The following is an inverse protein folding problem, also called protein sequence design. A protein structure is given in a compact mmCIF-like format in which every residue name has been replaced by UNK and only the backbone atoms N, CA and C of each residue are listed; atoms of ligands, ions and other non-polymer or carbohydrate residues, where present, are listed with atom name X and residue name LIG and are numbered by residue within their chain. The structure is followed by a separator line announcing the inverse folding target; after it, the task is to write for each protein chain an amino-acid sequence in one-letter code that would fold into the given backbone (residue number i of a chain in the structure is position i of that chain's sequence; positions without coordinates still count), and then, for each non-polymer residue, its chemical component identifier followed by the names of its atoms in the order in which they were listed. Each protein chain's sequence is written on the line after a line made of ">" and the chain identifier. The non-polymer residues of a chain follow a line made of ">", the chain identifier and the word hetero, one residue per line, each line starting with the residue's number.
data_IF_885520003416
#
_entry.id   IF_885520003416
#
_cell.length_a   1.000
_cell.length_b   1.000
_cell.length_c   1.000
_cell.angle_alpha   90.00
_cell.angle_beta   90.00
_cell.angle_gamma   90.00
#
_symmetry.space_group_name_H-M   'P 1'
#
loop_
_entity.id
_entity.type
_entity.pdbx_description
1 polymer ?
#
# COMPACT_ATOMS: atom_id res chain seq x y z
N UNK A 1 -43.87 37.56 -9.45
CA UNK A 1 -42.78 38.95 -10.16
C UNK A 1 -42.14 39.49 -9.58
N UNK A 2 -40.94 39.38 -8.54
CA UNK A 2 -40.17 40.61 -8.00
C UNK A 2 -38.72 40.20 -8.74
N UNK A 3 -38.60 40.12 -9.96
CA UNK A 3 -37.38 40.26 -10.79
C UNK A 3 -36.77 41.65 -11.70
N UNK A 4 -37.25 43.05 -10.72
CA UNK A 4 -37.33 44.12 -11.34
C UNK A 4 -35.84 44.60 -10.09
N UNK A 5 -34.52 44.73 -10.51
CA UNK A 5 -33.13 44.68 -10.01
C UNK A 5 -33.05 46.10 -11.01
N UNK A 6 -32.81 47.22 -10.58
CA UNK A 6 -32.01 48.67 -10.89
C UNK A 6 -30.71 48.57 -10.19
N UNK A 7 -30.06 48.35 -10.87
CA UNK A 7 -28.33 48.11 -10.03
C UNK A 7 -27.42 46.95 -11.19
N UNK A 8 -25.94 47.40 -10.60
CA UNK A 8 -24.99 45.90 -11.28
C UNK A 8 -25.34 45.20 -10.26
N UNK A 9 -25.44 44.08 -10.42
CA UNK A 9 -25.06 42.43 -9.79
C UNK A 9 -23.78 41.73 -9.98
N UNK A 10 -22.93 41.33 -9.00
CA UNK A 10 -21.99 40.67 -9.62
C UNK A 10 -22.02 39.14 -9.44
N UNK A 11 -22.58 38.52 -10.03
CA UNK A 11 -22.97 37.28 -9.38
C UNK A 11 -21.36 36.52 -9.79
N UNK A 12 -20.77 35.49 -8.74
CA UNK A 12 -19.74 34.90 -9.17
C UNK A 12 -20.39 33.33 -9.57
N UNK A 13 -20.05 32.99 -10.93
CA UNK A 13 -20.65 31.95 -11.45
C UNK A 13 -19.15 30.95 -11.06
N UNK A 14 -19.87 30.03 -10.89
CA UNK A 14 -18.34 29.02 -9.85
C UNK A 14 -18.74 27.95 -10.99
N UNK A 15 -19.08 28.16 -12.49
CA UNK A 15 -19.36 26.85 -13.42
C UNK A 15 -17.75 26.65 -13.70
N UNK A 16 -17.07 26.68 -13.02
CA UNK A 16 -15.57 26.07 -13.80
C UNK A 16 -15.54 24.52 -13.54
N UNK A 17 -14.69 24.02 -14.11
CA UNK A 17 -14.49 22.65 -14.00
C UNK A 17 -13.35 22.18 -12.60
N UNK A 18 -13.55 21.86 -11.58
CA UNK A 18 -12.74 21.12 -10.68
C UNK A 18 -11.66 21.00 -10.48
N UNK A 19 -10.49 20.95 -9.95
CA UNK A 19 -9.81 20.40 -10.08
C UNK A 19 -9.57 18.99 -9.33
N UNK A 20 -8.98 17.94 -9.72
CA UNK A 20 -8.60 16.94 -9.17
C UNK A 20 -7.31 16.74 -8.33
N UNK A 21 -7.37 16.44 -7.46
CA UNK A 21 -6.03 16.27 -6.60
C UNK A 21 -5.55 14.45 -6.96
N UNK A 22 -4.90 13.91 -7.26
CA UNK A 22 -4.35 12.97 -6.89
C UNK A 22 -4.16 12.64 -5.51
N UNK A 23 -4.79 11.28 -4.85
CA UNK A 23 -4.88 10.62 -3.58
C UNK A 23 -3.20 10.17 -3.59
N UNK A 24 -2.63 10.37 -2.18
CA UNK A 24 -1.65 10.20 -1.92
C UNK A 24 -1.00 9.12 -1.45
N UNK A 25 -0.36 8.27 -2.39
CA UNK A 25 0.33 6.71 -2.32
C UNK A 25 1.06 6.34 -1.80
N UNK A 26 1.94 7.46 -0.90
CA UNK A 26 3.60 6.99 -0.30
C UNK A 26 3.60 7.15 1.16
N UNK A 27 2.13 6.41 1.39
CA UNK A 27 1.74 6.29 2.78
C UNK A 27 2.03 5.08 3.52
N UNK A 28 3.06 4.66 4.18
CA UNK A 28 3.12 3.17 4.68
C UNK A 28 2.26 3.24 5.57
N UNK A 29 1.76 1.85 5.79
CA UNK A 29 1.04 1.24 7.12
C UNK A 29 1.56 0.00 7.72
N UNK A 30 2.06 -0.16 8.92
CA UNK A 30 2.78 -1.40 9.12
C UNK A 30 2.36 -1.93 10.67
N UNK A 31 2.03 -2.77 10.90
CA UNK A 31 1.78 -3.70 12.41
C UNK A 31 3.54 -4.45 12.90
N UNK A 32 3.81 -3.48 13.89
CA UNK A 32 5.33 -4.24 14.63
C UNK A 32 4.57 -5.03 15.91
N UNK A 33 5.64 -5.43 16.71
CA UNK A 33 6.08 -5.24 18.27
C UNK A 33 6.95 -4.25 18.47
N UNK A 34 7.18 -4.45 19.78
CA UNK A 34 7.65 -3.34 20.96
C UNK A 34 7.42 -3.45 22.03
N UNK A 35 8.22 -4.31 22.73
CA UNK A 35 7.72 -4.53 24.01
C UNK A 35 7.81 -2.67 24.92
N UNK A 36 9.54 -2.55 24.85
CA UNK A 36 10.14 -1.47 24.79
C UNK A 36 10.23 -0.19 24.38
N UNK A 37 9.23 0.07 23.43
CA UNK A 37 8.71 1.55 22.77
C UNK A 37 7.83 2.53 24.10
N UNK A 38 8.12 3.62 23.79
CA UNK A 38 7.70 4.49 24.62
C UNK A 38 5.92 4.85 24.16
N UNK A 39 5.52 4.20 25.24
CA UNK A 39 4.05 3.76 25.32
C UNK A 39 3.28 5.03 24.86
N UNK A 40 3.35 6.24 24.92
CA UNK A 40 3.18 7.37 24.83
C UNK A 40 2.92 7.86 23.16
N UNK A 41 3.50 7.62 22.93
CA UNK A 41 4.21 7.78 21.03
C UNK A 41 3.89 7.00 20.38
N UNK A 42 3.81 5.30 21.58
CA UNK A 42 3.14 4.12 20.54
C UNK A 42 2.50 3.50 21.52
N UNK A 43 1.12 4.05 21.65
CA UNK A 43 -0.09 3.24 22.56
C UNK A 43 -0.44 2.22 21.74
N UNK A 44 -0.37 0.95 22.56
CA UNK A 44 -0.57 -0.37 21.74
C UNK A 44 -2.78 -0.30 21.06
N UNK A 45 -2.25 -1.12 20.03
CA UNK A 45 -3.67 -1.08 19.02
C UNK A 45 -3.90 0.10 18.56
N UNK A 46 -3.43 0.80 18.50
CA UNK A 46 -3.92 2.24 18.02
C UNK A 46 -3.03 2.51 16.80
N UNK A 47 -3.78 3.16 16.07
CA UNK A 47 -3.02 4.08 14.85
C UNK A 47 -2.28 5.18 14.89
N UNK A 48 -0.57 5.09 14.72
CA UNK A 48 0.02 6.52 15.16
C UNK A 48 0.62 6.97 13.93
N UNK A 49 0.35 8.48 13.97
CA UNK A 49 0.83 9.29 12.81
C UNK A 49 2.45 9.31 13.01
N UNK A 50 3.18 9.25 11.84
CA UNK A 50 4.81 9.41 12.11
C UNK A 50 4.84 10.07 10.87
N UNK A 51 5.51 11.79 10.99
CA UNK A 51 6.13 12.39 9.56
C UNK A 51 7.33 12.61 9.58
N UNK A 52 7.88 11.72 10.72
CA UNK A 52 9.61 11.47 10.76
C UNK A 52 10.14 10.16 11.34
N UNK A 53 10.20 9.39 10.07
CA UNK A 53 10.29 8.37 10.90
C UNK A 53 11.64 8.13 11.54
N UNK A 54 13.19 9.37 11.23
CA UNK A 54 14.33 9.06 11.70
C UNK A 54 13.89 9.29 12.99
N UNK A 55 13.50 10.23 13.47
CA UNK A 55 12.85 10.77 14.95
C UNK A 55 12.53 9.74 16.10
N UNK A 56 11.46 9.37 15.25
CA UNK A 56 10.44 8.15 15.60
C UNK A 56 11.36 7.11 16.23
N UNK A 57 12.44 6.28 15.68
CA UNK A 57 13.21 5.42 15.99
C UNK A 57 13.97 5.51 17.44
N UNK A 58 14.13 6.84 17.69
CA UNK A 58 14.77 6.83 19.02
C UNK A 58 13.52 6.78 20.14
N UNK A 59 12.01 6.47 19.71
CA UNK A 59 11.27 6.09 20.86
C UNK A 59 10.95 4.82 20.49
N UNK A 60 11.18 4.28 19.61
CA UNK A 60 10.43 2.61 19.05
C UNK A 60 11.10 1.72 20.26
N UNK A 61 11.80 1.90 20.74
CA UNK A 61 12.81 0.67 21.73
C UNK A 61 13.98 0.17 20.91
N UNK A 62 14.43 -0.85 21.36
CA UNK A 62 15.06 -1.87 20.65
C UNK A 62 14.95 -3.17 20.98
N UNK A 63 13.40 -3.95 21.50
CA UNK A 63 13.18 -4.92 21.20
C UNK A 63 12.07 -5.16 20.51
N UNK A 64 12.00 -6.50 19.36
CA UNK A 64 10.46 -6.92 18.79
C UNK A 64 11.62 -5.87 17.07
N UNK A 65 9.73 -6.13 16.51
CA UNK A 65 10.44 -5.59 14.91
C UNK A 65 10.22 -3.66 14.19
N UNK A 66 9.63 -2.64 15.77
CA UNK A 66 9.36 -1.71 14.96
C UNK A 66 10.65 -1.00 14.80
N UNK A 67 11.90 -0.54 15.87
CA UNK A 67 12.52 0.36 15.06
C UNK A 67 13.73 -0.65 14.22
N UNK A 68 13.73 -1.83 13.94
CA UNK A 68 14.72 -2.52 12.45
C UNK A 68 13.53 -1.92 11.76
N UNK A 69 11.98 -2.05 11.53
CA UNK A 69 11.83 -1.68 9.99
C UNK A 69 11.57 -0.48 10.49
N UNK A 70 11.33 0.88 11.34
CA UNK A 70 11.37 2.26 10.75
C UNK A 70 12.99 2.38 10.31
N UNK A 71 14.02 1.96 11.02
CA UNK A 71 15.34 2.46 9.78
C UNK A 71 15.32 1.76 8.55
N UNK A 72 14.33 0.84 8.53
CA UNK A 72 14.43 0.01 7.18
C UNK A 72 13.83 0.93 6.15
N UNK A 73 12.86 1.52 6.23
CA UNK A 73 12.19 2.35 5.87
C UNK A 73 12.71 3.78 5.42
N UNK A 74 13.49 4.49 6.69
CA UNK A 74 14.36 5.53 6.88
C UNK A 74 15.75 5.40 5.72
N UNK A 75 15.83 4.39 5.63
CA UNK A 75 17.50 4.28 4.78
C UNK A 75 16.88 3.98 3.51
N UNK A 76 15.62 4.20 2.98
CA UNK A 76 15.68 4.25 1.66
C UNK A 76 14.67 6.08 1.40
N UNK A 77 13.96 6.30 2.64
CA UNK A 77 13.04 7.57 2.65
C UNK A 77 12.52 8.14 3.31
N UNK A 78 11.94 8.91 3.24
CA UNK A 78 11.27 9.79 4.52
C UNK A 78 9.31 9.69 4.42
N UNK A 79 8.88 8.52 3.73
CA UNK A 79 7.41 8.79 4.10
C UNK A 79 6.57 9.14 5.27
N UNK A 80 5.55 9.99 5.08
CA UNK A 80 4.37 9.43 6.55
C UNK A 80 4.34 7.91 6.34
N UNK A 81 4.13 7.61 7.80
CA UNK A 81 4.14 6.21 8.37
C UNK A 81 2.78 5.97 9.54
N UNK A 82 1.97 5.67 9.10
CA UNK A 82 1.39 5.35 10.70
C UNK A 82 1.98 4.05 10.85
N UNK A 83 1.71 3.57 12.01
CA UNK A 83 2.08 2.89 12.97
C UNK A 83 1.19 2.16 13.92
N UNK A 84 1.43 0.73 13.77
CA UNK A 84 0.20 0.08 15.09
C UNK A 84 1.06 -0.62 15.74
N UNK A 85 1.25 -0.56 16.79
CA UNK A 85 2.24 -1.05 17.83
C UNK A 85 1.31 -1.93 18.30
N UNK A 86 1.20 -3.75 18.53
CA UNK A 86 0.99 -4.46 19.15
C UNK A 86 1.79 -5.67 20.31
N UNK A 87 0.99 -5.72 21.11
CA UNK A 87 1.75 -6.68 22.28
C UNK A 87 2.34 -8.37 22.22
N UNK A 88 3.72 -8.32 22.35
CA UNK A 88 4.52 -9.57 22.55
C UNK A 88 3.70 -10.61 22.60
N UNK A 89 3.50 -11.98 22.52
CA UNK A 89 3.05 -12.85 22.93
C UNK A 89 3.64 -13.36 24.59
N UNK A 90 2.47 -13.62 25.21
CA UNK A 90 3.47 -14.51 26.69
C UNK A 90 2.62 -15.51 26.90
N UNK A 91 3.95 -16.54 26.46
CA UNK A 91 3.78 -18.32 26.54
C UNK A 91 5.20 -18.42 27.08
N UNK A 92 5.15 -19.91 27.74
CA UNK A 92 6.53 -20.51 28.44
C UNK A 92 7.61 -20.80 27.26
N UNK A 93 7.08 -21.13 25.87
CA UNK A 93 7.84 -21.54 24.90
C UNK A 93 7.85 -20.33 23.65
N UNK A 94 8.35 -20.73 22.74
CA UNK A 94 8.31 -19.71 21.48
C UNK A 94 7.18 -19.82 20.79
N UNK A 95 6.96 -21.10 20.48
CA UNK A 95 5.88 -21.05 19.86
C UNK A 95 4.87 -20.39 19.92
N UNK A 96 4.11 -21.11 21.34
CA UNK A 96 3.03 -20.27 21.66
C UNK A 96 3.06 -18.55 21.80
N UNK A 97 4.38 -18.27 22.04
CA UNK A 97 4.73 -16.77 22.50
C UNK A 97 4.67 -16.52 20.76
N UNK A 98 4.84 -17.15 19.75
CA UNK A 98 4.53 -17.03 18.21
C UNK A 98 2.96 -16.80 17.92
N UNK A 99 2.48 -17.70 17.80
CA UNK A 99 1.09 -18.18 17.97
C UNK A 99 -0.03 -16.68 18.38
N UNK A 100 0.31 -16.48 19.98
CA UNK A 100 -0.34 -15.25 20.59
C UNK A 100 0.10 -14.08 20.20
N UNK A 101 1.29 -13.95 19.28
CA UNK A 101 1.81 -12.71 18.72
C UNK A 101 1.02 -12.52 17.55
N UNK A 102 1.19 -13.64 16.44
CA UNK A 102 0.20 -13.50 15.35
C UNK A 102 -1.43 -13.19 15.35
N UNK A 103 -1.49 -13.91 16.70
CA UNK A 103 -3.08 -13.53 17.31
C UNK A 103 -3.33 -12.21 17.47
N UNK A 104 -2.71 -11.58 18.29
CA UNK A 104 -2.54 -9.80 18.48
C UNK A 104 -2.43 -8.90 16.60
N UNK A 105 -1.08 -9.36 16.60
CA UNK A 105 -1.75 -8.68 14.80
C UNK A 105 -2.72 -8.78 13.84
N UNK A 106 -3.07 -10.11 13.80
CA UNK A 106 -4.27 -10.31 12.80
C UNK A 106 -5.64 -9.47 13.76
N UNK A 107 -5.25 -9.43 14.80
CA UNK A 107 -6.48 -8.44 15.60
C UNK A 107 -8.07 -8.95 15.47
N UNK A 108 -8.52 -8.34 16.48
CA UNK A 108 -9.78 -8.27 16.59
C UNK A 108 -10.71 -7.31 16.54
N UNK A 109 -11.99 -6.97 16.83
CA UNK A 109 -12.58 -5.87 17.53
C UNK A 109 -13.09 -6.08 18.81
N UNK A 110 -12.35 -4.75 20.04
CA UNK A 110 -12.60 -5.42 21.18
C UNK A 110 -14.16 -4.63 21.64
N UNK A 111 -14.49 -4.84 23.25
CA UNK A 111 -15.70 -5.18 23.29
C UNK A 111 -16.26 -3.30 23.06
N UNK A 112 -14.88 -2.12 23.32
CA UNK A 112 -15.74 -1.23 22.92
C UNK A 112 -15.74 -0.51 21.79
N UNK A 113 -15.60 -1.27 20.77
CA UNK A 113 -15.48 -1.41 19.03
C UNK A 113 -14.51 -0.88 18.78
N UNK A 114 -13.32 -0.86 19.22
CA UNK A 114 -11.65 -0.24 18.38
C UNK A 114 -11.51 -1.74 17.76
N UNK A 115 -11.10 -1.44 16.70
CA UNK A 115 -9.72 -2.28 15.95
C UNK A 115 -8.42 -2.65 16.48
N UNK A 116 -8.28 -4.03 16.77
CA UNK A 116 -6.84 -4.07 17.24
C UNK A 116 -6.15 -4.78 15.69
N UNK A 117 -4.61 -4.66 16.02
CA UNK A 117 -3.93 -5.10 15.24
C UNK A 117 -3.73 -4.37 13.76
N UNK A 118 -3.78 -5.89 12.72
CA UNK A 118 -4.36 -5.15 11.20
C UNK A 118 -5.27 -4.51 11.04
N UNK A 119 -6.54 -4.64 11.48
CA UNK A 119 -7.28 -4.00 11.44
C UNK A 119 -7.85 -2.07 12.21
N UNK A 120 -7.10 -2.41 12.36
CA UNK A 120 -6.62 -0.41 13.08
C UNK A 120 -6.11 -0.34 12.46
N UNK A 121 -5.59 -0.44 11.21
CA UNK A 121 -5.16 0.18 9.97
C UNK A 121 -6.33 0.35 9.28
N UNK A 122 -7.74 -0.05 9.13
CA UNK A 122 -8.79 0.44 8.84
C UNK A 122 -9.15 1.64 9.23
N UNK A 123 -9.06 1.93 10.32
CA UNK A 123 -9.97 3.36 11.14
C UNK A 123 -8.42 4.20 11.29
N UNK A 124 -7.24 4.53 10.35
CA UNK A 124 -6.15 4.94 10.23
C UNK A 124 -6.33 6.53 9.91
N UNK A 125 -7.51 6.28 8.94
CA UNK A 125 -7.58 7.67 8.03
C UNK A 125 -8.71 8.53 9.10
N UNK A 126 -9.64 7.78 9.88
CA UNK A 126 -10.15 8.86 10.83
C UNK A 126 -9.96 9.27 12.46
N UNK A 127 -8.49 8.17 12.31
CA UNK A 127 -7.77 8.58 13.57
C UNK A 127 -6.54 9.72 13.24
N UNK A 128 -6.48 9.03 12.39
CA UNK A 128 -4.77 10.60 12.05
C UNK A 128 -4.77 11.27 10.71
N UNK A 129 -5.92 11.27 9.83
CA UNK A 129 -6.33 12.03 8.94
C UNK A 129 -5.95 11.57 7.20
N UNK A 130 -5.19 10.24 7.52
CA UNK A 130 -4.49 9.86 6.52
C UNK A 130 -5.20 8.33 6.34
N UNK A 131 -4.68 7.51 5.12
CA UNK A 131 -5.54 6.72 4.75
C UNK A 131 -3.46 5.64 3.98
N UNK A 132 -3.12 4.68 4.53
CA UNK A 132 -2.33 4.11 4.31
C UNK A 132 -2.34 3.36 2.96
N UNK A 133 -1.14 3.22 2.33
CA UNK A 133 -1.67 2.69 0.62
C UNK A 133 -0.44 1.78 0.03
N UNK A 134 0.47 1.40 1.78
CA UNK A 134 1.77 0.17 0.95
C UNK A 134 1.34 -0.50 2.80
N UNK A 135 1.75 -1.19 2.51
CA UNK A 135 1.09 -2.38 3.62
C UNK A 135 1.81 -3.32 4.16
N UNK A 136 2.32 -3.88 5.44
CA UNK A 136 3.51 -4.89 5.59
C UNK A 136 3.64 -5.03 6.77
N UNK A 137 3.95 -6.11 7.66
CA UNK A 137 4.13 -6.43 8.94
C UNK A 137 5.66 -7.17 9.07
N UNK A 138 6.62 -6.34 8.81
CA UNK A 138 7.71 -6.56 8.08
C UNK A 138 8.32 -7.80 9.96
N UNK A 139 9.30 -8.57 9.35
CA UNK A 139 9.52 -9.89 10.24
C UNK A 139 8.62 -10.63 11.10
N UNK A 140 7.25 -10.49 11.17
CA UNK A 140 6.01 -10.98 11.47
C UNK A 140 4.67 -11.46 10.70
N UNK A 141 5.18 -11.43 9.08
CA UNK A 141 4.20 -11.93 8.21
C UNK A 141 4.28 -13.46 8.26
N UNK A 142 3.73 -14.34 8.89
CA UNK A 142 3.48 -15.69 8.97
C UNK A 142 2.52 -15.66 7.96
N UNK A 143 2.39 -17.27 7.29
CA UNK A 143 0.93 -17.26 6.31
C UNK A 143 -0.57 -17.06 6.99
N UNK A 144 -0.99 -16.90 8.09
CA UNK A 144 -2.09 -16.83 9.08
C UNK A 144 -1.94 -14.90 9.27
N UNK A 145 -0.89 -13.95 9.13
CA UNK A 145 -0.85 -12.87 8.82
C UNK A 145 -1.24 -12.13 7.48
N UNK A 146 -0.41 -12.94 6.74
CA UNK A 146 -0.45 -12.60 5.27
C UNK A 146 -1.95 -12.64 4.72
N UNK A 147 -2.84 -13.79 5.16
CA UNK A 147 -3.80 -14.05 5.03
C UNK A 147 -4.88 -12.81 5.39
N UNK A 148 -4.89 -12.45 6.41
CA UNK A 148 -5.53 -10.95 6.96
C UNK A 148 -4.94 -10.18 6.62
N UNK A 149 -3.70 -9.81 6.62
CA UNK A 149 -3.26 -8.45 5.47
C UNK A 149 -3.69 -8.29 4.05
N UNK A 150 -3.52 -9.29 3.50
CA UNK A 150 -4.62 -9.63 1.83
C UNK A 150 -6.30 -9.11 2.09
N UNK A 151 -6.77 -9.10 2.99
CA UNK A 151 -8.31 -8.80 3.15
C UNK A 151 -8.06 -7.36 3.97
N UNK A 152 -7.31 -6.96 4.31
CA UNK A 152 -6.86 -5.22 4.74
C UNK A 152 -6.37 -4.56 3.83
N UNK A 153 -5.67 -5.15 2.77
CA UNK A 153 -4.77 -4.71 1.38
C UNK A 153 -6.48 -4.39 0.73
N UNK A 154 -6.96 -5.42 0.51
CA UNK A 154 -8.23 -5.17 -0.70
C UNK A 154 -9.11 -3.86 0.06
N UNK A 155 -9.82 -4.11 1.69
CA UNK A 155 -10.15 -3.03 1.60
C UNK A 155 -9.56 -1.22 1.90
N UNK A 156 -8.50 -1.48 2.23
CA UNK A 156 -8.26 -0.25 1.98
C UNK A 156 -7.47 0.31 0.68
N UNK A 157 -7.80 -0.47 -0.58
CA UNK A 157 -6.90 -0.23 -1.61
C UNK A 157 -5.84 -0.03 -1.65
N UNK A 158 -5.03 -0.96 -0.88
CA UNK A 158 -3.63 -0.92 -0.36
C UNK A 158 -2.86 -1.60 -1.11
N UNK A 159 -1.69 -1.51 -1.28
CA UNK A 159 -0.94 -3.07 -1.93
C UNK A 159 0.00 -3.35 -0.26
N UNK A 160 -0.16 -4.69 -0.29
CA UNK A 160 0.71 -5.39 0.54
C UNK A 160 1.92 -6.09 0.22
N UNK A 161 3.53 -5.90 1.21
CA UNK A 161 4.63 -6.95 0.68
C UNK A 161 4.43 -7.91 1.92
N UNK A 162 4.72 -9.45 1.89
CA UNK A 162 4.95 -10.17 2.26
C UNK A 162 5.67 -11.42 2.04
N UNK A 163 6.88 -11.60 3.07
CA UNK A 163 7.73 -12.61 3.07
C UNK A 163 7.08 -14.02 2.96
N UNK A 164 7.93 -14.66 1.96
CA UNK A 164 7.62 -16.29 1.97
C UNK A 164 8.17 -16.67 3.54
N UNK A 165 7.31 -16.71 4.42
CA UNK A 165 7.98 -16.83 6.21
C UNK A 165 8.07 -18.17 6.30
N UNK A 166 9.65 -18.41 6.95
CA UNK A 166 10.06 -19.66 7.53
C UNK A 166 10.36 -20.77 6.24
N UNK A 167 10.28 -19.96 5.06
CA UNK A 167 10.81 -20.96 3.32
C UNK A 167 12.59 -20.91 3.65
N UNK A 168 12.61 -21.46 3.12
CA UNK A 168 14.42 -22.35 3.19
C UNK A 168 14.75 -22.03 1.22
N UNK A 169 13.74 -22.64 1.01
CA UNK A 169 14.25 -23.74 -0.79
C UNK A 169 12.74 -22.98 -1.55
N UNK A 170 13.39 -23.16 -2.86
CA UNK A 170 12.70 -22.44 -3.79
C UNK A 170 11.11 -23.16 -3.93
N UNK A 171 11.59 -24.50 -3.86
CA UNK A 171 9.91 -25.20 -3.93
C UNK A 171 9.07 -25.01 -3.12
N UNK A 172 9.47 -24.66 -2.00
CA UNK A 172 8.60 -24.25 -0.28
C UNK A 172 7.88 -23.08 -0.66
N UNK A 173 9.03 -21.93 -1.20
CA UNK A 173 8.40 -20.48 -1.93
C UNK A 173 7.53 -20.43 -2.76
N UNK A 174 7.03 -21.67 -3.53
CA UNK A 174 6.16 -21.84 -5.04
C UNK A 174 5.50 -22.32 -3.96
N UNK A 175 5.39 -22.85 -3.11
CA UNK A 175 4.17 -23.92 -2.50
C UNK A 175 3.32 -22.63 -1.74
N UNK A 176 4.27 -21.92 -1.32
CA UNK A 176 4.22 -20.99 -0.49
C UNK A 176 3.37 -19.59 -0.90
N UNK A 177 3.96 -19.46 -2.22
CA UNK A 177 2.76 -18.00 -3.00
C UNK A 177 1.70 -18.85 -3.43
N UNK A 178 1.32 -20.19 -4.01
CA UNK A 178 0.18 -20.90 -3.97
C UNK A 178 -0.72 -20.47 -3.16
N UNK A 179 -0.85 -20.09 -1.93
CA UNK A 179 -2.00 -20.04 -1.06
C UNK A 179 -2.62 -18.66 -1.34
N UNK A 180 -2.17 -18.08 -2.37
CA UNK A 180 -2.71 -16.74 -2.53
C UNK A 180 -3.38 -16.60 -3.54
N UNK A 181 -4.14 -15.56 -3.98
CA UNK A 181 -4.81 -15.45 -5.11
C UNK A 181 -5.60 -13.62 -5.36
N UNK A 182 -4.95 -12.50 -3.82
CA UNK A 182 -5.30 -11.39 -4.41
C UNK A 182 -4.02 -10.39 -4.83
N UNK A 183 -4.35 -10.38 -6.19
CA UNK A 183 -3.42 -8.59 -6.92
C UNK A 183 -2.92 -8.00 -6.13
N UNK A 184 -3.72 -7.33 -4.67
CA UNK A 184 -2.76 -6.73 -3.83
C UNK A 184 -1.69 -6.95 -3.15
N UNK A 185 -1.06 -8.54 -2.83
CA UNK A 185 -0.26 -9.24 -2.36
C UNK A 185 1.05 -9.13 -3.68
N UNK A 186 2.55 -8.68 -2.50
CA UNK A 186 3.46 -9.21 -3.70
C UNK A 186 4.41 -10.52 -2.57
N UNK A 187 4.87 -11.56 -2.57
CA UNK A 187 5.72 -12.35 -2.46
C UNK A 187 7.09 -12.11 -2.34
N UNK A 188 7.72 -11.59 -1.56
CA UNK A 188 9.54 -11.45 -1.84
C UNK A 188 9.87 -12.62 -0.91
N UNK A 189 11.11 -12.80 -1.44
CA UNK A 189 12.08 -14.18 -1.07
C UNK A 189 13.23 -13.93 -2.18
N UNK A 190 14.62 -14.50 -1.17
CA UNK A 190 14.65 -14.24 0.64
C UNK A 190 14.70 -12.59 1.15
N UNK A 191 15.19 -13.11 2.23
CA UNK A 191 15.83 -11.09 3.07
C UNK A 191 17.05 -10.57 2.92
N UNK A 192 17.15 -9.48 2.94
CA UNK A 192 18.40 -8.70 3.31
C UNK A 192 19.63 -9.00 4.27
N UNK A 193 20.38 -8.81 4.35
CA UNK A 193 21.51 -8.50 5.36
C UNK A 193 21.87 -7.10 5.82
N UNK A 194 22.27 -7.15 7.06
CA UNK A 194 22.64 -5.79 7.25
C UNK A 194 23.62 -5.33 8.27
N UNK A 195 24.14 -4.42 8.84
CA UNK A 195 25.12 -4.55 10.05
C UNK A 195 23.87 -4.29 10.92
N UNK A 196 23.89 -4.02 12.18
CA UNK A 196 23.25 -3.99 13.60
C UNK A 196 24.13 -3.60 14.17
N UNK A 197 23.99 -2.60 14.70
CA UNK A 197 24.55 -1.25 15.15
C UNK A 197 24.64 -1.37 16.63
N UNK A 198 23.24 -2.04 17.10
CA UNK A 198 22.69 -2.49 18.67
C UNK A 198 23.45 -3.78 18.86
N UNK A 199 23.64 -5.17 18.20
CA UNK A 199 24.45 -6.21 18.52
C UNK A 199 25.98 -5.93 17.74
N UNK A 200 26.03 -5.39 17.09
CA UNK A 200 27.35 -5.20 16.17
C UNK A 200 27.44 -6.86 15.59
N UNK A 201 27.01 -6.91 14.97
CA UNK A 201 26.71 -8.08 14.21
C UNK A 201 25.78 -7.94 12.82
N UNK A 202 26.28 -8.83 12.07
CA UNK A 202 25.79 -9.11 10.67
C UNK A 202 23.77 -9.96 11.03
N UNK A 203 23.09 -9.10 11.39
CA UNK A 203 22.06 -9.53 11.21
C UNK A 203 20.76 -9.50 10.23
N UNK A 204 19.68 -9.93 10.31
CA UNK A 204 18.78 -10.43 8.85
C UNK A 204 17.87 -8.59 8.97
N UNK A 205 17.87 -8.01 7.77
CA UNK A 205 17.23 -6.95 7.41
C UNK A 205 15.77 -7.07 6.32
N UNK A 206 14.68 -7.73 6.98
CA UNK A 206 13.60 -7.50 6.39
C UNK A 206 13.23 -7.06 5.00
N UNK A 207 13.71 -7.98 4.01
CA UNK A 207 12.86 -7.11 2.92
C UNK A 207 11.74 -6.38 2.14
N UNK A 208 10.46 -7.02 3.34
CA UNK A 208 9.32 -6.77 3.45
C UNK A 208 9.35 -4.88 3.80
N UNK A 209 9.93 -4.79 5.20
CA UNK A 209 10.18 -3.17 5.71
C UNK A 209 11.00 -2.32 4.44
N UNK A 210 12.24 -2.73 3.54
CA UNK A 210 12.86 -2.33 2.86
C UNK A 210 12.19 -2.02 1.34
N UNK A 211 11.20 -3.04 0.88
CA UNK A 211 10.11 -3.26 0.16
C UNK A 211 8.67 -1.36 0.47
N UNK A 212 8.51 -1.58 1.40
CA UNK A 212 7.37 -0.21 2.15
C UNK A 212 8.27 0.80 1.73
N UNK A 213 9.62 1.37 2.52
CA UNK A 213 10.68 2.31 1.93
C UNK A 213 10.78 2.47 0.70
N UNK A 214 11.39 1.65 0.24
CA UNK A 214 11.32 1.96 -1.60
C UNK A 214 10.66 2.27 -2.40
N UNK A 215 8.93 2.00 -2.26
CA UNK A 215 7.41 1.70 -2.56
C UNK A 215 7.79 3.22 -2.50
N UNK A 216 7.78 3.80 -1.02
CA UNK A 216 7.27 5.40 -0.74
C UNK A 216 7.82 5.72 -1.54
N UNK A 217 9.58 6.24 -1.66
CA UNK A 217 10.20 6.57 -2.63
C UNK A 217 9.95 6.67 -3.99
N UNK A 218 9.99 5.23 -4.34
CA UNK A 218 9.47 5.99 -5.64
C UNK A 218 8.38 6.14 -6.12
N UNK A 219 7.06 6.18 -5.36
CA UNK A 219 6.14 6.83 -5.74
C UNK A 219 6.18 8.73 -5.85
N UNK A 220 7.32 8.76 -4.70
CA UNK A 220 7.53 10.02 -4.47
C UNK A 220 8.35 11.21 -5.74
N UNK A 221 9.02 10.24 -6.21
CA UNK A 221 10.31 10.39 -7.24
C UNK A 221 9.83 9.74 -8.57
N UNK A 222 9.32 9.05 -8.47
CA UNK A 222 8.92 8.48 -10.31
C UNK A 222 7.12 8.28 -10.15
N UNK A 223 6.60 7.99 -9.39
CA UNK A 223 5.39 8.32 -9.40
C UNK A 223 4.90 6.25 -9.08
N UNK A 224 3.69 5.91 -8.79
CA UNK A 224 2.60 4.75 -8.57
C UNK A 224 3.20 3.67 -9.90
N UNK A 225 3.36 4.07 -10.62
CA UNK A 225 3.23 3.37 -12.38
C UNK A 225 4.74 3.07 -12.14
N UNK A 226 5.56 2.83 -12.00
CA UNK A 226 6.82 2.30 -11.88
C UNK A 226 6.93 1.24 -10.58
N UNK A 227 7.21 0.08 -11.36
CA UNK A 227 7.01 -0.94 -9.98
C UNK A 227 8.65 -1.16 -9.44
N UNK A 228 8.39 -1.91 -7.83
CA UNK A 228 9.49 -1.93 -7.05
C UNK A 228 11.04 -2.83 -7.97
N UNK A 229 10.71 -3.32 -9.08
CA UNK A 229 11.93 -4.36 -9.72
C UNK A 229 12.86 -3.24 -10.13
N UNK A 230 13.88 -3.58 -10.23
CA UNK A 230 15.09 -3.15 -10.45
C UNK A 230 15.61 -1.52 -9.88
N UNK A 231 15.03 -1.42 -8.87
CA UNK A 231 15.75 -0.46 -8.31
C UNK A 231 16.68 -1.08 -7.09
N UNK A 232 17.29 0.09 -6.65
CA UNK A 232 18.69 0.20 -5.90
C UNK A 232 18.31 -0.37 -4.42
N UNK A 233 18.57 -0.79 -3.87
CA UNK A 233 18.30 -0.62 -2.06
C UNK A 233 19.49 -0.02 -1.28
N UNK A 234 19.48 0.24 -0.44
CA UNK A 234 20.20 1.26 0.90
C UNK A 234 20.25 0.16 1.72
N UNK A 235 21.49 0.66 2.58
CA UNK A 235 21.77 -0.25 3.91
C UNK A 235 21.30 -1.53 4.13
N UNK A 236 22.13 -2.40 3.48
CA UNK A 236 22.15 -3.62 2.98
C UNK A 236 23.56 -4.27 2.65
N UNK A 237 23.91 -5.32 3.01
CA UNK A 237 25.51 -5.70 3.12
C UNK A 237 25.29 -7.15 2.23
N UNK A 238 24.09 -7.96 2.14
CA UNK A 238 24.23 -9.35 1.79
C UNK A 238 22.96 -9.59 1.38
N UNK A 239 22.54 -10.53 1.18
CA UNK A 239 21.20 -11.50 0.86
C UNK A 239 21.24 -12.62 1.91
N UNK A 240 20.26 -12.59 1.99
CA UNK A 240 20.54 -14.11 3.14
C UNK A 240 20.20 -15.75 2.59
N UNK A 241 19.59 -15.88 1.29
CA UNK A 241 19.92 -16.64 0.53
C UNK A 241 20.40 -16.76 -0.85
N UNK A 242 21.23 -17.52 -1.06
CA UNK A 242 21.59 -17.28 -2.87
C UNK A 242 20.61 -17.67 -3.38
N UNK A 243 20.60 -17.04 -4.28
CA UNK A 243 19.30 -17.02 -5.52
C UNK A 243 20.64 -16.97 -6.89
N UNK A 244 20.40 -18.17 -7.48
CA UNK A 244 21.15 -17.78 -9.14
C UNK A 244 20.10 -16.89 -10.26
N UNK A 245 21.25 -16.02 -10.21
CA UNK A 245 20.48 -15.08 -11.51
C UNK A 245 21.62 -14.57 -12.42
N UNK A 246 21.65 -14.61 -14.19
CA UNK A 246 22.28 -14.53 -15.13
C UNK A 246 21.31 -12.94 -16.05
N UNK A 247 21.84 -12.80 -16.66
CA UNK A 247 20.93 -12.00 -17.44
C UNK A 247 20.51 -12.54 -18.62
N UNK A 248 21.60 -13.40 -19.26
CA UNK A 248 21.14 -13.75 -20.94
C UNK A 248 20.94 -15.17 -20.34
N UNK A 249 21.66 -15.94 -19.37
CA UNK A 249 20.68 -17.25 -19.29
C UNK A 249 19.74 -17.22 -18.96
N UNK A 250 18.55 -18.24 -19.29
CA UNK A 250 17.33 -18.71 -19.11
C UNK A 250 17.34 -19.86 -18.25
N UNK A 251 16.39 -19.81 -17.44
CA UNK A 251 16.21 -20.93 -16.11
C UNK A 251 16.82 -20.86 -15.08
N UNK A 252 17.08 -20.10 -14.38
CA UNK A 252 17.81 -19.51 -13.62
C UNK A 252 16.79 -19.31 -12.25
N UNK A 253 17.49 -19.55 -11.08
CA UNK A 253 16.77 -19.56 -9.78
C UNK A 253 15.62 -18.54 -9.78
N UNK A 254 16.20 -16.98 -10.43
CA UNK A 254 15.02 -16.09 -10.12
C UNK A 254 14.07 -16.05 -11.27
N UNK A 255 14.55 -16.79 -12.36
CA UNK A 255 13.90 -16.84 -13.32
C UNK A 255 12.35 -17.91 -13.18
N UNK A 256 12.80 -19.29 -12.36
CA UNK A 256 11.65 -19.95 -11.60
C UNK A 256 11.02 -19.05 -10.70
N UNK A 257 11.26 -18.20 -9.81
CA UNK A 257 10.45 -17.33 -8.52
C UNK A 257 9.51 -16.36 -9.51
N UNK A 258 10.89 -15.54 -10.18
CA UNK A 258 9.42 -14.55 -10.73
C UNK A 258 8.33 -14.94 -11.66
N UNK A 259 8.74 -16.39 -12.82
CA UNK A 259 7.14 -17.25 -13.26
C UNK A 259 6.17 -17.55 -12.47
N UNK A 260 6.60 -17.97 -11.12
CA UNK A 260 5.90 -18.38 -9.91
C UNK A 260 5.01 -17.23 -9.19
N UNK A 261 5.41 -15.81 -9.43
CA UNK A 261 4.93 -14.81 -8.74
C UNK A 261 5.70 -14.75 -7.63
N UNK A 262 6.83 -14.43 -7.36
CA UNK A 262 7.60 -14.28 -6.26
C UNK A 262 8.84 -13.21 -6.69
N UNK A 263 8.68 -12.03 -6.13
CA UNK A 263 9.76 -11.52 -6.60
C UNK A 263 10.58 -11.44 -5.61
N UNK A 264 12.22 -12.00 -6.20
CA UNK A 264 13.48 -12.23 -5.71
C UNK A 264 14.73 -11.01 -5.08
N UNK A 265 15.49 -11.41 -4.98
CA UNK A 265 16.43 -10.18 -4.73
C UNK A 265 18.33 -10.89 -5.52
N UNK A 266 18.52 -9.63 -6.01
CA UNK A 266 19.53 -9.71 -7.10
C UNK A 266 20.64 -9.36 -6.87
N UNK A 267 22.03 -9.16 -7.07
CA UNK A 267 23.51 -7.97 -6.64
C UNK A 267 23.96 -8.01 -8.06
N UNK A 268 23.72 -6.48 -8.45
CA UNK A 268 24.01 -6.77 -9.69
C UNK A 268 23.81 -4.78 -9.88
N UNK A 269 25.33 -4.09 -10.22
CA UNK A 269 25.34 -2.48 -8.95
C UNK A 269 24.72 -2.30 -8.24
N UNK A 270 24.98 -3.26 -7.42
CA UNK A 270 23.96 -2.79 -5.80
C UNK A 270 23.39 -4.05 -6.18
N UNK A 271 22.71 -3.89 -4.28
CA UNK A 271 21.49 -4.79 -4.32
C UNK A 271 20.32 -4.26 -4.81
N UNK A 272 19.46 -5.45 -5.31
CA UNK A 272 17.88 -4.71 -6.24
C UNK A 272 16.70 -5.60 -6.17
N UNK A 273 15.56 -5.28 -5.50
CA UNK A 273 14.57 -6.29 -6.12
C UNK A 273 14.45 -6.81 -7.59
N UNK A 274 14.43 -7.96 -7.73
CA UNK A 274 13.63 -8.46 -8.87
C UNK A 274 12.58 -9.30 -9.13
N UNK A 275 11.68 -8.68 -9.89
CA UNK A 275 10.42 -9.35 -9.72
C UNK A 275 9.45 -7.98 -9.73
N UNK A 276 8.16 -7.92 -10.22
CA UNK A 276 7.09 -7.26 -10.34
C UNK A 276 5.70 -7.88 -10.38
N UNK A 277 5.71 -9.05 -10.46
CA UNK A 277 4.27 -10.14 -10.41
C UNK A 277 3.85 -9.64 -9.02
N UNK A 278 2.28 -10.08 -8.98
CA UNK A 278 1.47 -10.00 -7.77
C UNK A 278 1.08 -11.25 -7.63
N UNK A 279 0.42 -11.50 -6.29
CA UNK A 279 -1.04 -12.39 -5.84
C UNK A 279 -1.87 -12.60 -7.06
N UNK A 280 -1.86 -12.47 -7.97
CA UNK A 280 -3.29 -12.27 -8.64
C UNK A 280 -3.26 -13.35 -9.08
N UNK A 281 -4.64 -13.86 -9.62
CA UNK A 281 -5.14 -15.28 -10.22
C UNK A 281 -5.44 -14.78 -11.86
N UNK A 282 -5.94 -13.46 -11.74
CA UNK A 282 -6.26 -12.95 -13.17
C UNK A 282 -4.59 -12.30 -14.10
N UNK A 283 -4.51 -12.74 -15.00
CA UNK A 283 -3.81 -12.32 -15.98
C UNK A 283 -3.61 -11.20 -16.17
N UNK A 284 -4.59 -10.11 -16.04
CA UNK A 284 -4.62 -8.68 -16.60
C UNK A 284 -4.28 -7.69 -15.22
N UNK A 285 -4.24 -8.09 -13.99
CA UNK A 285 -3.58 -7.52 -12.70
C UNK A 285 -2.66 -8.68 -12.24
N UNK A 286 -1.84 -9.35 -13.17
CA UNK A 286 -0.46 -9.63 -12.78
C UNK A 286 0.53 -8.85 -12.33
N UNK A 287 0.83 -7.71 -13.01
CA UNK A 287 1.83 -6.78 -12.73
C UNK A 287 1.38 -5.65 -11.42
N UNK A 288 2.21 -5.08 -10.92
CA UNK A 288 2.01 -4.17 -9.70
C UNK A 288 1.46 -2.93 -9.79
N UNK A 289 2.04 -2.43 -10.83
CA UNK A 289 1.75 -1.22 -12.09
C UNK A 289 0.44 -0.99 -11.88
N UNK A 290 -0.32 -1.89 -12.96
CA UNK A 290 -1.55 -2.05 -13.01
C UNK A 290 -2.54 -2.64 -11.64
N UNK A 291 -2.41 -2.83 -10.84
CA UNK A 291 -2.89 -3.26 -9.40
C UNK A 291 -2.86 -1.93 -8.98
N UNK A 292 -2.04 -1.06 -8.42
CA UNK A 292 -1.88 0.12 -8.00
C UNK A 292 -2.32 1.59 -8.80
N UNK A 293 -2.04 1.56 -10.22
CA UNK A 293 -3.14 2.40 -11.19
C UNK A 293 -4.36 2.32 -11.09
N UNK A 294 -4.97 0.83 -10.77
CA UNK A 294 -6.13 0.57 -10.23
C UNK A 294 -6.91 1.33 -8.94
N UNK A 295 -6.22 1.05 -8.12
CA UNK A 295 -6.51 1.45 -6.86
C UNK A 295 -6.37 3.15 -6.37
N UNK A 296 -5.38 3.50 -7.50
CA UNK A 296 -4.76 4.99 -7.26
C UNK A 296 -6.47 5.92 -7.88
N UNK A 297 -6.62 5.50 -9.22
CA UNK A 297 -7.50 6.27 -10.42
C UNK A 297 -9.04 6.06 -9.51
N UNK A 298 -9.14 4.60 -8.89
CA UNK A 298 -10.38 4.31 -8.14
C UNK A 298 -10.87 5.54 -7.04
N UNK A 299 -10.04 5.56 -6.44
CA UNK A 299 -9.58 6.82 -4.97
C UNK A 299 -9.57 8.49 -5.46
N UNK A 300 -8.85 8.49 -6.40
CA UNK A 300 -8.64 10.09 -6.93
C UNK A 300 -10.16 10.40 -7.22
N UNK A 301 -11.49 9.65 -8.18
CA UNK A 301 -11.76 10.10 -8.86
C UNK A 301 -13.14 9.85 -7.57
N UNK A 302 -13.10 9.10 -6.70
CA UNK A 302 -13.96 8.60 -5.54
C UNK A 302 -13.65 9.80 -4.65
N UNK A 303 -12.31 10.38 -4.38
CA UNK A 303 -12.48 11.45 -3.51
C UNK A 303 -12.99 12.85 -3.46
N UNK A 304 -12.56 13.49 -4.91
CA UNK A 304 -12.47 14.24 -5.90
C UNK A 304 -13.90 14.62 -5.42
N UNK A 305 -15.15 13.44 -6.12
CA UNK A 305 -16.26 13.64 -6.25
C UNK A 305 -17.28 13.77 -4.79
N UNK A 306 -16.77 13.37 -3.82
CA UNK A 306 -17.11 14.00 -2.75
C UNK A 306 -18.29 15.06 -2.76
N UNK A 307 -18.03 16.32 -3.36
CA UNK A 307 -18.67 17.58 -3.24
C UNK A 307 -20.02 17.41 -3.99
N UNK A 308 -20.33 16.18 -5.02
CA UNK A 308 -21.25 16.04 -5.72
C UNK A 308 -22.25 15.25 -4.96
N UNK A 309 -22.29 14.62 -3.72
CA UNK A 309 -22.84 13.83 -2.75
C UNK A 309 -24.00 14.68 -2.51
N UNK A 310 -25.21 14.36 -2.66
CA UNK A 310 -26.47 15.11 -1.96
C UNK A 310 -26.77 16.39 -3.08
N UNK A 311 -26.08 16.26 -4.15
CA UNK A 311 -26.80 17.45 -5.04
C UNK A 311 -28.27 16.81 -6.05
N UNK A 312 -28.45 17.84 -6.45
CA UNK A 312 -29.84 17.53 -7.49
C UNK A 312 -28.77 16.86 -8.81
N UNK A 313 -29.47 16.04 -9.32
CA UNK A 313 -28.64 15.28 -10.80
C UNK A 313 -29.67 15.54 -11.49
N UNK A 314 -28.57 16.46 -12.17
CA UNK A 314 -28.88 17.82 -13.02
C UNK A 314 -27.68 17.58 -14.42
N UNK A 315 -28.20 17.38 -15.75
CA UNK A 315 -27.50 17.28 -16.89
C UNK A 315 -26.33 18.08 -17.11
N UNK A 316 -26.14 19.05 -16.60
CA UNK A 316 -25.06 19.86 -16.26
C UNK A 316 -24.08 19.52 -14.90
N UNK A 317 -24.67 18.59 -14.04
CA UNK A 317 -23.52 18.35 -13.27
C UNK A 317 -23.01 16.86 -13.51
N UNK A 318 -23.87 16.31 -14.42
CA UNK A 318 -23.32 15.10 -15.24
C UNK A 318 -22.20 15.50 -16.07
N UNK A 319 -22.63 16.36 -17.00
CA UNK A 319 -21.33 16.52 -17.36
C UNK A 319 -20.11 17.58 -17.20
N UNK A 320 -20.22 18.15 -15.85
CA UNK A 320 -18.86 18.61 -14.85
C UNK A 320 -18.24 17.65 -14.85
N UNK A 321 -18.93 16.49 -14.09
CA UNK A 321 -18.12 15.26 -13.41
C UNK A 321 -17.37 14.84 -14.48
N UNK A 322 -17.90 14.36 -15.84
CA UNK A 322 -17.50 13.79 -17.21
C UNK A 322 -16.10 15.01 -17.25
N UNK A 323 -16.46 16.02 -17.71
CA UNK A 323 -15.63 16.98 -18.09
C UNK A 323 -14.09 16.98 -16.97
N UNK A 324 -14.62 17.12 -15.80
CA UNK A 324 -13.40 17.13 -15.07
C UNK A 324 -12.55 15.66 -14.43
N UNK A 325 -13.20 14.74 -15.15
CA UNK A 325 -12.51 13.28 -14.77
C UNK A 325 -11.78 13.27 -16.18
N UNK A 326 -12.49 13.77 -17.38
CA UNK A 326 -11.36 13.61 -18.42
C UNK A 326 -10.45 14.84 -18.12
N UNK A 327 -10.62 16.03 -18.18
CA UNK A 327 -9.38 16.83 -17.76
C UNK A 327 -8.69 15.85 -16.83
N UNK A 328 -8.42 15.48 -15.75
CA UNK A 328 -7.18 14.59 -14.78
C UNK A 328 -6.48 13.67 -15.79
N UNK A 329 -7.36 13.19 -16.49
CA UNK A 329 -7.15 11.75 -17.51
C UNK A 329 -6.08 12.73 -18.32
N UNK A 330 -6.18 14.01 -19.15
CA UNK A 330 -5.09 14.78 -19.84
C UNK A 330 -4.11 14.87 -19.01
N UNK A 331 -4.03 15.28 -17.93
CA UNK A 331 -3.40 16.03 -17.27
C UNK A 331 -2.30 14.16 -16.65
N UNK A 332 -2.74 13.44 -16.43
CA UNK A 332 -1.78 12.23 -16.14
C UNK A 332 -1.69 11.63 -17.63
N UNK A 333 -2.01 11.77 -18.89
CA UNK A 333 -1.41 11.00 -19.92
C UNK A 333 -0.30 12.08 -20.02
N UNK A 334 -0.47 13.22 -19.95
CA UNK A 334 0.58 13.93 -20.04
C UNK A 334 2.13 14.11 -19.00
N UNK A 335 1.78 13.86 -18.07
CA UNK A 335 2.62 13.31 -17.17
C UNK A 335 3.63 12.02 -17.39
N UNK A 336 2.68 11.32 -18.57
CA UNK A 336 2.98 9.75 -18.39
C UNK A 336 2.65 8.43 -17.31
N UNK A 337 1.76 9.23 -16.61
CA UNK A 337 1.04 7.65 -15.60
C UNK A 337 0.55 6.91 -15.93
N UNK A 338 -0.45 6.99 -17.11
CA UNK A 338 -1.30 6.46 -17.57
C UNK A 338 -0.87 6.87 -19.43
N UNK A 339 -1.18 5.21 -20.28
CA UNK A 339 -0.89 5.92 -21.89
C UNK A 339 -2.33 6.75 -22.15
N UNK A 340 -3.60 6.06 -22.23
CA UNK A 340 -4.77 7.04 -22.59
C UNK A 340 -5.98 6.34 -21.38
N UNK A 341 -6.91 7.50 -21.10
CA UNK A 341 -8.19 7.23 -20.42
C UNK A 341 -9.40 8.19 -20.92
N UNK A 342 -10.70 7.38 -21.28
CA UNK A 342 -11.93 7.85 -21.36
C UNK A 342 -12.81 7.96 -20.47
N UNK A 343 -13.92 8.88 -20.11
CA UNK A 343 -15.01 8.92 -19.27
C UNK A 343 -16.01 9.07 -19.73
N UNK A 344 -17.01 8.67 -19.97
CA UNK A 344 -18.55 9.25 -20.27
C UNK A 344 -19.55 8.57 -19.19
N UNK A 345 -21.02 9.20 -19.63
CA UNK A 345 -22.00 8.47 -19.46
C UNK A 345 -22.19 8.34 -20.39
N UNK A 346 -23.11 6.67 -19.53
CA UNK A 346 -23.66 6.12 -20.74
C UNK A 346 -25.54 5.90 -20.32
N UNK A 347 -26.17 6.15 -21.13
CA UNK A 347 -27.84 6.12 -20.79
C UNK A 347 -27.87 4.57 -20.38
N UNK A 348 -27.85 3.77 -21.05
CA UNK A 348 -28.29 1.99 -20.51
C UNK A 348 -27.93 1.57 -18.91
N UNK A 349 -26.99 2.14 -18.59
CA UNK A 349 -26.53 2.39 -17.48
C UNK A 349 -26.76 3.47 -16.16
N UNK A 350 -27.87 4.33 -16.95
CA UNK A 350 -28.46 5.40 -16.32
C UNK A 350 -30.10 5.41 -16.64
N UNK A 351 -30.69 4.55 -16.31
CA UNK A 351 -31.87 4.31 -16.77
C UNK A 351 -33.34 5.10 -16.07
N UNK A 352 -34.62 5.60 -16.04
CA UNK A 352 -35.16 6.30 -14.72
C UNK A 352 -35.11 5.81 -13.78
N UNK A 353 -35.49 4.63 -14.01
CA UNK A 353 -35.90 3.74 -12.26
C UNK A 353 -34.20 4.00 -11.46
N UNK A 354 -33.16 3.89 -11.97
CA UNK A 354 -31.84 4.24 -11.60
C UNK A 354 -31.69 5.44 -11.46
N UNK A 355 -32.39 6.30 -12.03
CA UNK A 355 -31.78 7.95 -11.82
C UNK A 355 -32.83 8.34 -10.37
N UNK A 356 -33.98 7.64 -10.47
CA UNK A 356 -35.20 7.83 -9.85
C UNK A 356 -34.84 7.41 -8.21
N UNK A 357 -33.97 6.60 -8.05
CA UNK A 357 -33.71 5.46 -6.75
C UNK A 357 -32.16 6.77 -6.65
N UNK A 358 -31.72 7.56 -6.94
CA UNK A 358 -30.68 8.30 -6.81
C UNK A 358 -29.13 7.99 -6.81
N UNK A 359 -29.33 6.85 -7.94
CA UNK A 359 -28.26 6.35 -8.66
C UNK A 359 -27.80 7.07 -9.68
N UNK A 360 -26.46 6.96 -10.00
CA UNK A 360 -25.69 7.85 -11.27
C UNK A 360 -24.16 6.78 -11.06
N UNK A 361 -24.32 6.26 -12.47
CA UNK A 361 -22.93 5.43 -12.58
C UNK A 361 -22.64 6.57 -14.09
N UNK A 362 -20.72 6.36 -13.75
CA UNK A 362 -19.70 7.23 -14.25
C UNK A 362 -19.36 6.12 -15.01
N UNK A 363 -18.84 5.58 -16.10
CA UNK A 363 -18.17 4.86 -16.94
C UNK A 363 -16.89 5.46 -16.96
N UNK A 364 -15.55 4.45 -16.99
CA UNK A 364 -13.95 5.21 -17.46
C UNK A 364 -13.51 3.91 -17.78
N UNK A 365 -12.54 3.94 -19.18
CA UNK A 365 -11.65 3.22 -19.13
C UNK A 365 -9.91 3.64 -19.26
N UNK A 366 -8.56 2.88 -19.16
CA UNK A 366 -7.94 3.70 -18.74
C UNK A 366 -6.59 2.29 -19.28
N UNK A 367 -5.65 2.97 -19.91
CA UNK A 367 -4.47 1.82 -20.48
C UNK A 367 -2.51 2.30 -19.62
#
# INVERSE_FOLDING_TARGET
>A
MSDYHHGVQVLEINDGTRVISTVSTAIVGMVCTASDADAETFPLNKPVLITNVQSAIAKAGKKGTLAASLQAIADQSKPVTVVVRVEDGTGDDEETKLAQTVSNIIGTTDENGQYTGLKALLAAESVTGVKPRILGVPGLDTKEVAVALASVCQKLRAFGYISAWGCKTISEVKAYRQNFSQRELMVIWPDFLAWDTVTSTTATAYATARALGLRAKIDQEQGWHKTLSNVGVNGVTGISASVFWDLQESGTDADLLNESGVTTLIRRDGFRFWGNRTCSDDPLFLFENYTRTAQVLADTMAEAHMWAVDKPITATLIRDIVDGINAKFRELKTNGYIVDATCWFSEESNDAETLKAGKLYIDYDYT
#
